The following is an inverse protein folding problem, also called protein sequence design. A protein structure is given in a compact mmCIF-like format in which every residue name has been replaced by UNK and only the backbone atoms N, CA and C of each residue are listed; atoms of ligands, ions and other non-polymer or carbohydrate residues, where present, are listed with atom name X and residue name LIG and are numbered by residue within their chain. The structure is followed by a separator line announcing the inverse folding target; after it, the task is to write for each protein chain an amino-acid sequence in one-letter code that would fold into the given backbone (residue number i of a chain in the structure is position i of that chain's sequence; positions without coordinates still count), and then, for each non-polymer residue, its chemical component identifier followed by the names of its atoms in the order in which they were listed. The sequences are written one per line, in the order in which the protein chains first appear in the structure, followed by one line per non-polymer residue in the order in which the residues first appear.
data_IF_861098410450
#
_entry.id   IF_861098410450
#
_cell.length_a   1.000
_cell.length_b   1.000
_cell.length_c   1.000
_cell.angle_alpha   90.00
_cell.angle_beta   90.00
_cell.angle_gamma   90.00
#
_symmetry.space_group_name_H-M   'P 1'
#
loop_
_entity.id
_entity.type
_entity.pdbx_description
1 polymer ?
#
# COMPACT_ATOMS: atom_id res chain seq x y z
N UNK A 1 -40.12 -12.89 -32.69
CA UNK A 1 -39.34 -13.27 -31.10
C UNK A 1 -38.26 -11.82 -31.51
N UNK A 2 -38.41 -11.04 -30.86
CA UNK A 2 -37.38 -9.69 -30.21
C UNK A 2 -36.60 -10.30 -28.95
N UNK A 3 -35.13 -11.11 -29.41
CA UNK A 3 -34.34 -10.95 -28.44
C UNK A 3 -33.83 -9.81 -27.77
N UNK A 4 -34.57 -9.44 -26.41
CA UNK A 4 -33.94 -8.11 -25.62
C UNK A 4 -32.53 -8.45 -25.32
N UNK A 5 -31.45 -7.83 -25.86
CA UNK A 5 -30.21 -7.91 -25.73
C UNK A 5 -29.81 -7.26 -24.18
N UNK A 6 -29.72 -7.89 -23.58
CA UNK A 6 -29.82 -7.53 -21.95
C UNK A 6 -28.55 -6.91 -21.87
N UNK A 7 -28.12 -5.94 -20.76
CA UNK A 7 -26.89 -5.61 -20.15
C UNK A 7 -25.89 -6.43 -19.80
N UNK A 8 -26.42 -7.59 -19.53
CA UNK A 8 -25.83 -8.92 -19.45
C UNK A 8 -24.82 -9.85 -20.36
N UNK A 9 -25.31 -9.43 -21.40
CA UNK A 9 -24.60 -9.91 -22.94
C UNK A 9 -23.68 -8.81 -23.21
N UNK A 10 -23.07 -7.92 -22.94
CA UNK A 10 -21.99 -7.05 -23.16
C UNK A 10 -20.98 -7.00 -21.79
N UNK A 11 -19.81 -7.82 -21.66
CA UNK A 11 -18.92 -8.56 -20.88
C UNK A 11 -18.15 -7.35 -20.47
N UNK A 12 -17.47 -6.63 -21.28
CA UNK A 12 -17.41 -5.31 -20.82
C UNK A 12 -17.78 -4.35 -20.06
N UNK A 13 -19.20 -4.28 -19.84
CA UNK A 13 -20.23 -3.37 -19.56
C UNK A 13 -20.10 -3.98 -18.33
N UNK A 14 -20.49 -5.03 -17.97
CA UNK A 14 -20.69 -6.09 -16.60
C UNK A 14 -19.58 -5.83 -15.95
N UNK A 15 -18.09 -6.15 -16.51
CA UNK A 15 -17.38 -6.25 -15.92
C UNK A 15 -16.99 -4.80 -15.19
N UNK A 16 -17.09 -3.79 -15.92
CA UNK A 16 -16.85 -2.25 -15.39
C UNK A 16 -17.77 -2.04 -14.68
N UNK A 17 -19.06 -2.50 -14.30
CA UNK A 17 -20.01 -1.81 -13.50
C UNK A 17 -20.12 -3.04 -12.34
N UNK A 18 -19.34 -4.09 -12.53
CA UNK A 18 -18.92 -4.73 -10.77
C UNK A 18 -17.23 -3.96 -10.48
N UNK A 19 -16.89 -3.60 -11.27
CA UNK A 19 -15.38 -2.88 -10.90
C UNK A 19 -15.98 -1.69 -9.81
N UNK A 20 -17.16 -0.86 -10.38
CA UNK A 20 -17.43 0.70 -10.56
C UNK A 20 -17.55 0.69 -9.10
N UNK A 21 -18.19 -0.20 -8.29
CA UNK A 21 -18.34 0.18 -6.17
C UNK A 21 -17.07 0.25 -5.54
N UNK A 22 -15.87 -0.82 -6.50
CA UNK A 22 -15.30 -1.27 -5.71
C UNK A 22 -13.54 -0.14 -6.17
N UNK A 23 -14.14 0.53 -7.34
CA UNK A 23 -13.33 1.79 -7.75
C UNK A 23 -13.44 2.92 -6.74
N UNK A 24 -15.13 3.11 -7.26
CA UNK A 24 -15.40 4.41 -6.45
C UNK A 24 -15.28 4.80 -5.01
N UNK A 25 -15.13 3.31 -4.14
CA UNK A 25 -14.48 3.22 -2.80
C UNK A 25 -13.14 3.22 -2.16
N UNK A 26 -12.10 3.19 -3.56
CA UNK A 26 -11.04 3.38 -3.25
C UNK A 26 -10.72 4.82 -3.77
N UNK A 27 -11.28 5.45 -4.44
CA UNK A 27 -11.19 6.64 -5.45
C UNK A 27 -11.67 7.90 -3.70
N UNK A 28 -13.24 7.24 -3.12
CA UNK A 28 -13.29 8.06 -2.52
C UNK A 28 -12.60 8.31 -1.29
N UNK A 29 -12.33 6.99 -0.45
CA UNK A 29 -11.56 7.03 1.00
C UNK A 29 -9.79 7.03 0.75
N UNK A 30 -9.37 6.38 -0.56
CA UNK A 30 -7.98 6.94 -0.55
C UNK A 30 -7.44 7.79 -1.41
N UNK A 31 -8.37 7.93 -2.65
CA UNK A 31 -7.94 9.31 -3.51
C UNK A 31 -8.11 10.35 -2.60
N UNK A 32 -9.71 10.75 -2.35
CA UNK A 32 -9.78 11.77 -1.91
C UNK A 32 -8.90 12.78 -1.14
N UNK A 33 -8.95 11.98 0.18
CA UNK A 33 -7.56 12.45 1.29
C UNK A 33 -6.32 12.45 1.04
N UNK A 34 -5.94 11.46 -0.12
CA UNK A 34 -4.43 11.65 -0.63
C UNK A 34 -4.40 13.00 -1.56
N UNK A 35 -4.85 13.13 -1.92
CA UNK A 35 -5.28 14.72 -2.95
C UNK A 35 -4.86 16.00 -1.82
N UNK A 36 -6.12 15.70 -1.26
CA UNK A 36 -5.94 17.07 0.01
C UNK A 36 -4.61 17.32 0.74
N UNK A 37 -4.34 15.42 0.86
CA UNK A 37 -3.03 15.94 2.10
C UNK A 37 -1.64 16.35 1.11
N UNK A 38 -1.81 16.63 0.03
CA UNK A 38 -0.84 16.72 -1.48
C UNK A 38 -1.56 18.20 -1.87
N UNK A 39 -2.82 18.54 -1.58
CA UNK A 39 -3.13 20.60 -1.70
C UNK A 39 -2.48 21.05 -0.35
N UNK A 40 -2.49 20.30 0.67
CA UNK A 40 -2.56 20.14 1.90
C UNK A 40 -1.06 21.10 2.47
N UNK A 41 -0.31 19.85 1.42
CA UNK A 41 1.47 19.90 1.58
C UNK A 41 1.92 21.15 1.05
N UNK A 42 1.01 21.81 0.40
CA UNK A 42 2.20 23.29 -0.28
C UNK A 42 1.28 24.65 0.54
N UNK A 43 0.42 23.88 1.64
CA UNK A 43 0.01 25.17 2.82
C UNK A 43 0.79 25.60 3.86
N UNK A 44 0.07 26.20 4.94
CA UNK A 44 0.78 26.50 6.11
C UNK A 44 -0.57 25.91 7.19
N UNK A 45 -1.04 24.95 6.43
CA UNK A 45 -2.26 24.20 7.38
C UNK A 45 -1.15 23.29 8.36
N UNK A 46 -2.23 23.13 9.50
CA UNK A 46 -1.00 22.55 10.42
C UNK A 46 -2.19 21.81 11.30
N UNK A 47 -1.48 20.70 11.79
CA UNK A 47 -2.36 19.06 12.91
C UNK A 47 -4.38 20.41 13.65
N UNK A 48 -3.83 21.27 14.23
CA UNK A 48 -4.54 22.52 14.96
C UNK A 48 -5.12 23.62 13.72
N UNK A 49 -4.67 23.41 12.80
CA UNK A 49 -5.41 24.64 11.99
C UNK A 49 -5.52 24.38 10.44
N UNK A 50 -6.70 24.38 9.83
CA UNK A 50 -7.05 24.20 8.49
C UNK A 50 -7.24 25.32 7.69
N UNK A 51 -5.76 26.30 8.37
CA UNK A 51 -5.90 27.40 7.45
C UNK A 51 -5.32 27.17 6.43
N UNK A 52 -5.93 27.17 5.13
CA UNK A 52 -5.41 27.25 3.74
C UNK A 52 -4.82 28.67 3.29
N UNK A 53 -3.05 28.95 3.79
CA UNK A 53 -2.73 29.68 3.30
C UNK A 53 -1.81 29.02 2.47
N UNK A 54 -1.57 30.01 1.37
CA UNK A 54 -0.83 29.51 0.31
C UNK A 54 0.73 29.36 0.85
N UNK A 55 1.59 28.33 1.08
CA UNK A 55 3.19 28.16 1.16
C UNK A 55 3.80 28.02 0.25
N UNK A 56 3.53 27.73 -0.87
CA UNK A 56 4.47 26.88 -2.13
C UNK A 56 5.38 25.84 -1.56
N UNK A 57 6.35 25.87 -1.76
CA UNK A 57 7.61 24.95 -1.61
C UNK A 57 7.93 25.05 -0.40
N UNK A 58 7.82 26.08 0.78
CA UNK A 58 8.33 26.65 2.05
C UNK A 58 8.21 24.93 2.78
N UNK A 59 7.13 24.43 3.31
CA UNK A 59 7.54 22.93 3.80
C UNK A 59 8.54 22.18 3.59
N UNK A 60 8.41 21.66 2.06
CA UNK A 60 9.53 20.88 1.28
C UNK A 60 10.91 21.32 2.02
N UNK A 61 11.42 22.55 1.58
CA UNK A 61 12.72 23.28 2.19
C UNK A 61 12.88 23.37 3.33
N UNK A 62 11.58 23.34 4.27
CA UNK A 62 11.58 23.31 5.69
C UNK A 62 11.97 22.09 6.14
N UNK A 63 11.63 20.54 5.64
CA UNK A 63 11.93 19.11 6.34
C UNK A 63 12.75 19.00 5.77
N UNK A 64 14.01 19.38 4.74
CA UNK A 64 14.60 19.07 3.93
C UNK A 64 16.28 19.74 4.76
N UNK A 65 15.69 20.56 5.70
CA UNK A 65 16.73 21.01 6.26
C UNK A 65 16.41 20.56 8.26
N UNK A 66 15.89 19.42 8.21
CA UNK A 66 15.31 19.00 9.19
C UNK A 66 16.20 17.97 9.57
N UNK A 67 16.90 17.96 10.50
CA UNK A 67 18.21 16.26 11.04
C UNK A 67 17.30 15.42 11.66
N UNK A 68 16.57 15.77 11.94
CA UNK A 68 15.41 15.02 12.78
C UNK A 68 14.70 13.95 11.63
N UNK A 69 13.97 14.51 10.56
CA UNK A 69 13.37 14.06 9.64
C UNK A 69 14.53 13.07 8.60
N UNK A 70 15.55 13.63 8.21
CA UNK A 70 16.38 13.05 7.38
C UNK A 70 17.47 11.76 8.43
N UNK A 71 17.49 11.90 9.65
CA UNK A 71 17.45 10.62 10.54
C UNK A 71 16.60 9.70 10.09
N UNK A 72 15.24 10.07 10.52
CA UNK A 72 14.04 9.38 10.30
C UNK A 72 13.87 8.91 8.77
N UNK A 73 13.85 9.47 7.83
CA UNK A 73 14.01 8.83 6.29
C UNK A 73 15.55 7.67 6.48
N UNK A 74 16.52 8.36 6.96
CA UNK A 74 18.00 7.53 6.33
C UNK A 74 17.64 5.82 7.60
N UNK A 75 16.74 6.57 8.50
CA UNK A 75 16.19 4.78 9.70
C UNK A 75 15.25 4.05 8.77
N UNK A 76 14.67 4.79 8.46
CA UNK A 76 13.25 3.96 7.40
C UNK A 76 13.66 2.99 6.08
N UNK A 77 14.73 3.86 5.30
CA UNK A 77 15.22 3.43 4.20
C UNK A 77 15.83 2.44 4.38
N UNK A 78 16.70 2.62 5.74
CA UNK A 78 17.55 0.94 6.39
C UNK A 78 17.29 0.11 6.57
N UNK A 79 15.93 0.19 7.50
CA UNK A 79 15.07 -1.06 7.90
C UNK A 79 14.05 -1.83 7.01
N UNK A 80 13.78 -1.23 5.91
CA UNK A 80 13.28 -1.87 4.96
C UNK A 80 13.60 -1.86 3.37
N UNK A 81 14.69 -1.89 3.45
CA UNK A 81 15.51 -2.69 2.27
C UNK A 81 16.25 -3.11 3.21
N UNK A 82 16.99 -3.29 4.31
CA UNK A 82 17.63 -4.37 4.95
C UNK A 82 16.49 -5.56 5.40
N UNK A 83 15.27 -5.20 5.41
CA UNK A 83 14.35 -6.22 6.17
C UNK A 83 14.21 -6.93 4.84
N UNK A 84 13.65 -6.19 3.42
CA UNK A 84 13.60 -6.84 2.24
C UNK A 84 14.37 -8.00 1.95
N UNK A 85 15.72 -7.37 1.57
CA UNK A 85 16.93 -7.98 1.26
C UNK A 85 16.70 -9.58 2.35
N UNK A 86 16.55 -9.35 3.93
CA UNK A 86 16.61 -10.16 3.85
C UNK A 86 15.44 -11.44 4.08
N UNK A 87 14.33 -10.86 3.80
CA UNK A 87 13.05 -11.50 3.90
C UNK A 87 13.14 -12.21 2.16
N UNK A 88 13.87 -11.51 1.05
CA UNK A 88 14.00 -12.51 -0.15
C UNK A 88 14.40 -12.97 -0.16
N UNK A 89 15.78 -13.55 1.03
CA UNK A 89 16.91 -14.15 1.02
C UNK A 89 15.92 -15.36 1.77
N UNK A 90 15.82 -15.40 2.65
CA UNK A 90 15.26 -16.59 3.56
C UNK A 90 13.69 -16.78 2.81
N UNK A 91 13.09 -16.23 2.69
CA UNK A 91 11.92 -16.73 1.36
C UNK A 91 12.83 -17.93 0.64
N UNK A 92 13.16 -17.25 -0.40
CA UNK A 92 13.86 -17.93 -1.33
C UNK A 92 14.65 -19.34 -1.05
N UNK A 93 15.11 -18.85 0.40
CA UNK A 93 15.87 -20.18 0.77
C UNK A 93 15.32 -20.97 1.43
N UNK A 94 13.90 -21.10 2.26
CA UNK A 94 12.71 -21.90 2.81
C UNK A 94 12.02 -22.39 1.37
N UNK A 95 11.77 -21.15 0.10
CA UNK A 95 11.15 -22.14 -0.72
C UNK A 95 12.07 -22.90 -1.77
N UNK A 96 13.11 -23.48 -1.79
CA UNK A 96 13.61 -24.28 -1.73
C UNK A 96 13.57 -25.38 -1.40
N UNK A 97 14.08 -25.64 0.29
CA UNK A 97 14.05 -26.59 0.80
C UNK A 97 12.35 -26.76 0.89
N UNK A 98 11.62 -26.18 1.10
CA UNK A 98 10.19 -26.88 0.85
C UNK A 98 9.95 -27.49 -0.80
N UNK A 99 10.50 -27.37 -1.79
CA UNK A 99 10.50 -28.50 -2.68
C UNK A 99 10.49 -30.23 -2.63
N UNK A 100 11.42 -29.71 -1.86
CA UNK A 100 11.81 -31.57 -1.52
C UNK A 100 10.93 -32.52 -0.70
N UNK A 101 10.84 -33.44 -0.83
CA UNK A 101 9.94 -34.45 0.00
C UNK A 101 10.35 -34.69 1.46
N UNK A 102 9.96 -34.00 2.77
CA UNK A 102 11.57 -34.56 3.85
C UNK A 102 9.86 -35.10 4.74
N UNK A 103 10.79 -35.52 5.60
CA UNK A 103 9.63 -36.11 6.55
C UNK A 103 9.58 -34.58 8.07
N UNK A 104 7.88 -34.33 8.26
CA UNK A 104 7.80 -33.35 9.03
C UNK A 104 7.60 -31.88 7.95
N UNK A 105 7.13 -31.75 6.71
CA UNK A 105 7.45 -30.92 6.21
C UNK A 105 5.72 -30.27 6.33
N UNK A 106 4.91 -31.06 6.93
CA UNK A 106 3.63 -30.26 6.83
C UNK A 106 4.02 -29.11 9.22
N UNK A 107 4.45 -30.05 9.63
CA UNK A 107 4.69 -29.17 10.91
C UNK A 107 5.81 -27.80 10.75
N UNK A 108 7.03 -28.16 9.78
CA UNK A 108 7.73 -26.78 9.27
C UNK A 108 6.71 -25.37 8.59
N UNK A 109 5.69 -26.12 7.83
CA UNK A 109 4.92 -25.59 7.06
C UNK A 109 3.98 -24.89 7.92
N UNK A 110 3.63 -25.39 9.15
CA UNK A 110 2.47 -24.68 10.42
C UNK A 110 3.54 -23.83 10.72
N UNK A 111 4.23 -23.95 11.62
CA UNK A 111 5.76 -23.10 12.27
C UNK A 111 5.60 -22.01 11.47
N UNK A 112 5.44 -22.31 9.84
CA UNK A 112 6.07 -20.75 9.30
C UNK A 112 5.09 -20.04 8.64
N UNK A 113 3.40 -20.33 9.03
CA UNK A 113 2.32 -19.76 8.96
C UNK A 113 1.88 -19.36 9.66
N UNK A 114 2.54 -19.88 11.22
CA UNK A 114 1.96 -19.15 12.52
C UNK A 114 1.84 -17.96 12.86
N UNK A 115 2.87 -17.35 12.25
CA UNK A 115 3.19 -15.13 12.95
C UNK A 115 2.20 -14.71 11.94
N UNK A 116 1.98 -15.24 10.94
CA UNK A 116 1.10 -14.33 10.09
C UNK A 116 -0.23 -14.44 10.54
N UNK A 117 -0.52 -15.62 11.45
CA UNK A 117 -1.98 -15.46 11.40
C UNK A 117 -2.31 -15.03 13.13
N UNK A 118 -1.25 -14.92 13.92
CA UNK A 118 -1.14 -14.51 14.92
C UNK A 118 -0.95 -13.07 15.25
N UNK A 119 -1.88 -12.31 15.75
CA UNK A 119 -1.43 -10.46 15.26
C UNK A 119 -0.32 -10.09 16.35
#
# INVERSE_FOLDING_TARGET
MTSRRTLADREDVLGSVMLAPALGYVILLVGVPFVLAIALSFSNATAGSLSFQWAGLGNYVAILGDSIFLRALRNSVVVTVGTQVLVIILATAAAQVFRATFRGKRVARFVLLLPWAVP
#
